data_IF_920312469103
#
_entry.id   IF_920312469103
#
_cell.length_a   1.000
_cell.length_b   1.000
_cell.length_c   1.000
_cell.angle_alpha   90.00
_cell.angle_beta   90.00
_cell.angle_gamma   90.00
#
_symmetry.space_group_name_H-M   'P 1'
#
loop_
_entity.id
_entity.type
_entity.pdbx_description
1 polymer ?
#
# COMPACT_ATOMS: atom_id res chain seq x y z
N UNK A 1 -14.97 4.02 20.64
CA UNK A 1 -15.35 5.23 20.91
C UNK A 1 -16.60 5.59 20.21
N UNK A 2 -18.30 5.83 21.16
CA UNK A 2 -18.97 6.22 20.02
C UNK A 2 -19.06 7.71 19.26
N UNK A 3 -19.18 8.26 18.67
CA UNK A 3 -19.37 9.31 18.35
C UNK A 3 -20.64 9.96 19.01
N UNK A 4 -20.45 11.19 19.21
CA UNK A 4 -21.37 12.26 19.94
C UNK A 4 -22.64 12.76 19.14
N UNK A 5 -24.14 12.23 19.41
CA UNK A 5 -24.75 13.24 17.96
C UNK A 5 -25.06 14.29 18.65
N UNK A 6 -25.13 15.07 16.89
CA UNK A 6 -24.45 15.98 16.88
C UNK A 6 -26.09 16.93 16.19
N UNK A 7 -26.47 17.74 16.92
CA UNK A 7 -27.66 18.83 16.61
C UNK A 7 -27.05 19.74 15.37
N UNK A 8 -27.93 20.26 14.62
CA UNK A 8 -28.29 20.79 13.26
C UNK A 8 -27.27 22.14 13.14
N UNK A 9 -27.67 22.89 14.31
CA UNK A 9 -26.53 24.30 14.53
C UNK A 9 -25.23 24.49 14.45
N UNK A 10 -24.82 23.05 15.36
CA UNK A 10 -23.30 22.41 15.74
C UNK A 10 -22.92 22.28 14.32
N UNK A 11 -23.50 21.20 13.42
CA UNK A 11 -23.04 20.73 12.19
C UNK A 11 -22.70 21.83 11.39
N UNK A 12 -24.14 22.86 11.11
CA UNK A 12 -23.91 23.93 10.43
C UNK A 12 -22.54 25.12 10.38
N UNK A 13 -22.39 25.10 11.78
CA UNK A 13 -21.49 25.77 12.19
C UNK A 13 -19.46 25.31 11.81
N UNK A 14 -19.76 23.72 11.72
CA UNK A 14 -18.76 23.40 11.65
C UNK A 14 -18.07 23.60 10.02
N UNK A 15 -19.08 23.25 8.81
CA UNK A 15 -19.16 23.45 7.47
C UNK A 15 -19.59 25.29 6.76
N UNK A 16 -18.51 26.12 7.40
CA UNK A 16 -18.17 27.15 6.94
C UNK A 16 -18.74 27.58 5.13
N UNK A 17 -19.93 28.20 5.05
CA UNK A 17 -19.80 28.44 3.70
C UNK A 17 -20.90 27.77 2.89
N UNK A 18 -21.57 26.79 4.05
CA UNK A 18 -23.02 25.97 3.34
C UNK A 18 -23.92 26.47 3.73
N UNK A 19 -25.30 26.71 2.62
CA UNK A 19 -26.40 26.77 3.04
C UNK A 19 -27.12 26.12 3.75
N UNK A 20 -28.51 26.52 4.63
CA UNK A 20 -29.26 25.70 5.20
C UNK A 20 -30.27 24.83 4.43
N UNK A 21 -30.39 24.77 3.23
CA UNK A 21 -31.26 24.42 2.23
C UNK A 21 -30.01 23.02 1.69
N UNK A 22 -28.69 23.41 1.11
CA UNK A 22 -27.73 22.44 1.04
C UNK A 22 -27.42 21.23 2.37
N UNK A 23 -27.14 22.14 3.58
CA UNK A 23 -26.86 21.18 4.52
C UNK A 23 -28.24 20.14 4.91
N UNK A 24 -29.65 20.21 4.68
CA UNK A 24 -30.60 19.64 5.05
C UNK A 24 -30.79 18.65 3.81
N UNK A 25 -30.45 19.09 2.65
CA UNK A 25 -30.40 17.86 1.19
C UNK A 25 -29.41 17.00 1.27
N UNK A 26 -27.93 17.20 2.23
CA UNK A 26 -27.09 16.53 2.29
C UNK A 26 -27.56 15.38 3.50
N UNK A 27 -27.82 16.01 4.34
CA UNK A 27 -28.29 15.29 6.07
C UNK A 27 -29.42 14.18 5.41
N UNK A 28 -30.61 14.64 4.54
CA UNK A 28 -31.48 13.47 3.85
C UNK A 28 -31.18 12.81 3.21
N UNK A 29 -29.90 12.90 2.26
CA UNK A 29 -29.30 11.68 1.49
C UNK A 29 -28.81 10.88 2.42
N UNK A 30 -27.70 11.14 3.55
CA UNK A 30 -27.17 10.45 4.22
C UNK A 30 -27.98 9.60 5.12
N UNK A 31 -28.87 10.11 5.30
CA UNK A 31 -29.94 9.25 6.08
C UNK A 31 -31.02 7.84 5.53
N UNK A 32 -31.28 8.43 4.21
CA UNK A 32 -31.64 7.96 3.51
C UNK A 32 -30.68 6.49 2.62
N UNK A 33 -29.41 7.06 2.27
CA UNK A 33 -28.06 5.70 2.07
C UNK A 33 -27.85 4.84 3.66
N UNK A 34 -28.49 5.30 4.96
CA UNK A 34 -27.96 4.97 6.06
C UNK A 34 -26.71 4.67 6.59
N UNK A 35 -26.16 6.24 6.02
CA UNK A 35 -24.91 6.69 6.55
C UNK A 35 -25.06 7.17 8.25
N UNK A 36 -26.01 8.03 8.23
CA UNK A 36 -26.52 9.06 9.45
C UNK A 36 -27.80 8.09 9.56
N UNK A 37 -28.07 8.55 10.78
CA UNK A 37 -29.23 8.43 11.42
C UNK A 37 -29.82 9.73 12.28
N UNK A 38 -31.08 9.99 12.14
CA UNK A 38 -31.28 11.20 12.47
C UNK A 38 -32.62 10.62 13.70
N UNK A 39 -32.42 11.02 14.69
CA UNK A 39 -33.27 11.19 15.61
C UNK A 39 -33.94 12.77 16.38
N UNK A 40 -35.14 12.57 16.41
CA UNK A 40 -35.96 13.78 16.98
C UNK A 40 -36.24 13.91 18.68
N UNK A 41 -35.83 14.91 18.95
CA UNK A 41 -36.25 15.23 20.53
C UNK A 41 -36.50 16.76 20.87
N UNK A 42 -36.87 16.93 22.13
CA UNK A 42 -37.98 17.91 22.02
C UNK A 42 -36.75 19.19 21.78
N UNK A 43 -35.89 19.63 21.12
CA UNK A 43 -35.15 20.76 21.15
C UNK A 43 -35.10 20.80 19.33
N UNK A 44 -34.79 19.64 18.70
CA UNK A 44 -35.08 19.96 17.16
C UNK A 44 -34.77 17.99 16.61
N UNK A 45 -33.93 18.08 15.89
CA UNK A 45 -33.18 16.95 15.49
C UNK A 45 -31.98 16.84 15.71
N UNK A 46 -31.55 15.73 15.85
CA UNK A 46 -29.86 15.13 16.05
C UNK A 46 -29.38 13.65 15.37
N UNK A 47 -28.33 14.33 14.46
CA UNK A 47 -27.62 13.34 13.74
C UNK A 47 -26.42 12.97 14.43
N UNK A 48 -26.50 11.28 13.85
CA UNK A 48 -25.25 10.46 14.15
C UNK A 48 -24.45 9.62 13.67
N UNK A 49 -23.46 9.36 13.08
CA UNK A 49 -23.13 8.09 12.32
C UNK A 49 -24.03 7.18 12.88
N UNK A 50 -23.98 6.20 11.46
CA UNK A 50 -24.35 5.01 12.03
C UNK A 50 -23.14 4.04 11.79
N UNK A 51 -23.00 2.61 12.39
CA UNK A 51 -22.48 1.51 11.94
C UNK A 51 -21.47 1.68 10.49
N UNK A 52 -22.30 1.77 9.51
CA UNK A 52 -22.13 1.71 8.19
C UNK A 52 -21.42 3.29 7.69
N UNK A 53 -21.56 4.21 8.56
CA UNK A 53 -21.58 5.86 8.14
C UNK A 53 -19.84 5.67 8.94
N UNK A 54 -19.56 4.86 10.21
CA UNK A 54 -18.38 5.18 10.82
C UNK A 54 -17.55 4.01 10.50
N UNK A 55 -17.88 2.88 9.42
CA UNK A 55 -16.64 2.65 8.59
C UNK A 55 -16.05 3.35 7.59
N UNK A 56 -16.69 4.23 7.33
CA UNK A 56 -16.18 4.89 5.86
C UNK A 56 -14.95 6.51 6.50
N UNK A 57 -15.08 6.33 7.95
CA UNK A 57 -13.97 7.44 8.19
C UNK A 57 -12.28 6.98 7.81
N UNK A 58 -12.01 5.75 8.24
CA UNK A 58 -10.85 5.42 7.63
C UNK A 58 -10.60 5.94 6.27
N UNK A 59 -11.38 5.70 4.62
CA UNK A 59 -11.36 5.69 3.78
C UNK A 59 -11.01 7.48 3.66
N UNK A 60 -12.01 8.45 4.10
CA UNK A 60 -12.00 9.39 4.32
C UNK A 60 -10.76 10.08 4.91
N UNK A 61 -10.03 9.13 5.77
CA UNK A 61 -9.24 10.00 6.34
C UNK A 61 -8.07 9.71 5.07
N UNK A 62 -8.02 8.86 4.71
CA UNK A 62 -6.87 8.37 3.64
C UNK A 62 -6.97 9.26 2.21
N UNK A 63 -8.16 9.67 1.92
CA UNK A 63 -8.43 10.49 1.09
C UNK A 63 -8.15 11.82 1.43
N UNK A 64 -7.86 12.53 2.72
CA UNK A 64 -7.84 13.57 3.56
C UNK A 64 -5.98 13.80 3.68
N UNK A 65 -5.55 12.30 4.08
CA UNK A 65 -4.12 12.12 3.79
C UNK A 65 -3.61 12.83 2.59
N UNK A 66 -3.92 12.10 1.36
CA UNK A 66 -3.48 12.25 -0.08
C UNK A 66 -4.13 13.25 -0.34
N UNK A 67 -5.12 14.27 -0.16
CA UNK A 67 -5.39 15.56 -0.46
C UNK A 67 -4.21 16.54 0.19
N UNK A 68 -3.47 16.41 1.41
CA UNK A 68 -2.65 17.36 1.89
C UNK A 68 -1.06 17.10 1.50
N UNK A 69 -1.19 15.80 0.84
CA UNK A 69 0.14 15.50 0.13
C UNK A 69 0.28 16.48 -1.28
N UNK A 70 -0.83 16.60 -1.87
CA UNK A 70 -1.15 17.16 -3.19
C UNK A 70 -0.98 18.69 -3.10
N UNK A 71 -1.47 19.08 -2.18
CA UNK A 71 -1.53 20.67 -1.58
C UNK A 71 0.38 20.89 -1.24
N UNK A 72 0.51 20.31 -0.77
CA UNK A 72 2.14 20.57 -0.12
C UNK A 72 2.64 20.18 -1.48
N UNK A 73 2.86 19.36 -2.19
CA UNK A 73 3.34 19.08 -3.62
C UNK A 73 2.97 20.42 -4.76
N UNK A 74 1.96 21.01 -4.65
CA UNK A 74 1.79 21.64 -5.38
C UNK A 74 1.92 23.27 -4.68
N UNK A 75 2.47 23.18 -3.26
CA UNK A 75 3.11 24.44 -2.77
C UNK A 75 4.76 24.28 -2.47
N UNK A 76 5.27 23.26 -3.15
CA UNK A 76 6.60 22.88 -3.45
C UNK A 76 7.29 22.19 -2.26
N UNK A 77 6.81 21.80 -1.09
CA UNK A 77 7.15 20.79 -0.34
C UNK A 77 7.20 19.59 -0.67
N UNK A 78 8.44 18.68 -0.86
CA UNK A 78 8.55 17.41 -1.03
C UNK A 78 8.00 16.42 -0.65
N UNK A 79 8.09 15.09 -1.31
CA UNK A 79 6.74 13.84 -1.40
C UNK A 79 6.33 13.66 -0.45
N UNK A 80 5.48 12.74 -0.09
CA UNK A 80 4.93 11.42 0.44
C UNK A 80 6.29 10.83 0.22
N UNK A 81 7.57 9.92 1.08
CA UNK A 81 7.43 8.45 1.11
C UNK A 81 6.15 7.77 1.39
N UNK A 82 5.87 7.11 0.30
CA UNK A 82 5.36 6.05 0.05
C UNK A 82 5.75 4.96 1.14
N UNK A 83 6.30 4.57 2.41
CA UNK A 83 6.63 2.97 2.89
C UNK A 83 5.90 2.15 2.24
N UNK A 84 6.05 1.84 0.99
CA UNK A 84 5.49 0.21 0.83
C UNK A 84 6.71 -0.86 1.31
N UNK A 85 6.09 -1.58 2.84
CA UNK A 85 6.90 -2.81 2.89
C UNK A 85 6.29 -3.23 1.88
N UNK A 86 7.49 -3.47 0.53
CA UNK A 86 7.70 -4.04 -0.95
C UNK A 86 7.10 -5.57 0.19
N UNK A 87 6.30 -6.45 0.30
CA UNK A 87 5.95 -7.65 0.69
C UNK A 87 6.67 -8.69 -0.66
N UNK A 88 7.95 -9.62 -0.68
CA UNK A 88 8.28 -9.76 -1.47
C UNK A 88 7.30 -11.47 -1.87
N UNK A 89 6.48 -11.04 -2.47
CA UNK A 89 5.72 -12.32 -3.29
C UNK A 89 6.93 -12.91 -3.86
N UNK A 90 7.26 -13.77 -3.54
CA UNK A 90 8.00 -14.63 -4.93
C UNK A 90 9.68 -13.97 -5.47
N UNK A 91 10.40 -13.91 -4.48
CA UNK A 91 11.76 -14.37 -4.90
C UNK A 91 12.11 -15.87 -5.70
N UNK A 92 12.02 -16.11 -7.42
CA UNK A 92 12.16 -17.49 -7.36
C UNK A 92 13.20 -17.95 -7.14
N UNK A 93 13.36 -19.23 -6.52
CA UNK A 93 14.44 -20.51 -6.12
C UNK A 93 15.49 -19.69 -6.32
N UNK A 94 16.62 -19.32 -5.91
CA UNK A 94 17.84 -19.58 -6.44
C UNK A 94 18.39 -21.00 -6.32
N UNK A 95 17.90 -21.32 -7.72
CA UNK A 95 18.39 -22.73 -7.99
C UNK A 95 19.70 -22.72 -7.93
N UNK A 96 20.78 -23.55 -7.30
CA UNK A 96 21.65 -23.63 -6.48
C UNK A 96 22.63 -23.87 -7.63
N UNK A 97 23.55 -23.05 -8.33
CA UNK A 97 24.43 -23.00 -9.23
C UNK A 97 25.55 -23.96 -8.48
N UNK A 98 25.73 -25.75 -8.85
CA UNK A 98 26.43 -26.27 -8.32
C UNK A 98 27.94 -25.56 -8.29
N UNK A 99 28.27 -24.90 -7.58
CA UNK A 99 29.90 -24.78 -8.11
C UNK A 99 30.63 -26.20 -7.63
N UNK A 100 30.48 -27.37 -8.58
CA UNK A 100 32.20 -27.79 -8.28
C UNK A 100 33.08 -27.50 -8.38
N UNK A 101 33.72 -27.04 -6.99
CA UNK A 101 35.16 -27.02 -6.54
C UNK A 101 35.79 -28.25 -6.04
N UNK A 102 36.69 -28.70 -6.72
CA UNK A 102 38.01 -29.62 -6.74
C UNK A 102 38.49 -28.69 -6.62
N UNK A 103 39.67 -28.06 -6.27
CA UNK A 103 40.89 -27.22 -5.82
C UNK A 103 41.44 -28.44 -4.73
N UNK A 104 42.26 -29.67 -5.01
CA UNK A 104 43.10 -29.41 -4.12
C UNK A 104 44.73 -30.31 -4.59
N UNK A 105 45.44 -28.80 -4.03
CA UNK A 105 46.76 -28.61 -4.21
C UNK A 105 47.65 -29.76 -3.35
N UNK A 106 48.53 -30.50 -4.28
CA UNK A 106 49.40 -31.48 -4.15
C UNK A 106 50.94 -31.46 -4.93
N UNK A 107 51.93 -30.75 -4.30
CA UNK A 107 53.36 -30.64 -4.93
C UNK A 107 53.85 -32.11 -4.96
N UNK A 108 54.86 -32.48 -5.91
CA UNK A 108 55.42 -34.17 -5.90
C UNK A 108 56.18 -33.90 -7.02
N UNK A 109 57.17 -32.99 -7.61
CA UNK A 109 58.69 -34.67 -8.34
C UNK A 109 58.56 -34.53 -9.92
N UNK A 110 59.12 -33.84 -10.35
CA UNK A 110 60.48 -34.20 -11.72
C UNK A 110 61.02 -35.68 -11.69
N UNK A 111 60.40 -35.70 -13.48
CA UNK A 111 60.79 -36.19 -14.41
C UNK A 111 61.71 -37.97 -14.34
N UNK A 112 61.40 -38.59 -15.29
CA UNK A 112 61.61 -38.77 -16.65
C UNK A 112 61.27 -39.66 -17.95
N UNK A 113 61.04 -39.75 -18.97
CA UNK A 113 61.85 -41.01 -19.97
C UNK A 113 60.89 -41.76 -20.58
N UNK A 114 60.67 -41.23 -21.81
CA UNK A 114 60.34 -42.53 -22.98
C UNK A 114 58.98 -43.39 -23.31
N UNK A 115 59.12 -42.83 -24.79
CA UNK A 115 58.89 -43.79 -25.72
C UNK A 115 57.72 -44.25 -25.66
N UNK A 116 56.66 -44.56 -26.86
CA UNK A 116 56.50 -45.50 -27.76
C UNK A 116 55.04 -45.36 -28.31
N UNK A 117 55.13 -45.46 -29.74
CA UNK A 117 54.81 -45.39 -31.12
C UNK A 117 53.23 -46.03 -30.85
N UNK A 118 52.72 -45.70 -32.62
CA UNK A 118 51.66 -46.02 -33.08
C UNK A 118 50.17 -45.45 -32.71
N UNK A 119 49.37 -45.27 -33.53
CA UNK A 119 49.10 -45.62 -35.06
C UNK A 119 48.51 -44.35 -35.65
N UNK A 120 48.36 -43.94 -37.22
CA UNK A 120 47.68 -43.64 -38.31
C UNK A 120 46.28 -43.38 -38.59
N UNK A 121 46.10 -41.93 -38.41
CA UNK A 121 45.34 -41.03 -39.46
C UNK A 121 43.89 -41.78 -39.88
N UNK A 122 43.38 -41.39 -40.98
CA UNK A 122 42.66 -39.85 -40.97
C UNK A 122 41.25 -39.87 -41.47
N UNK A 123 41.26 -38.41 -41.92
CA UNK A 123 40.02 -38.32 -42.93
C UNK A 123 38.29 -38.29 -42.46
N UNK A 124 37.58 -36.82 -42.61
CA UNK A 124 37.01 -36.60 -43.70
C UNK A 124 35.88 -37.26 -44.00
N UNK A 125 34.66 -36.40 -44.07
CA UNK A 125 34.22 -35.33 -44.69
C UNK A 125 32.54 -35.25 -44.31
#
# INVERSE_FOLDING_TARGET
MAMSPHAFIPLRKSVPGISDRMLTEQLSQLVDDHIVAQERDDIGHRYRLTPLGQSLIPVLQMLHHFGEALIDRRDGSTPIAVDQPHQDIGSPPRETAMRNGTAVDGAGSTGPSAQSTGNFAPAAR
#
